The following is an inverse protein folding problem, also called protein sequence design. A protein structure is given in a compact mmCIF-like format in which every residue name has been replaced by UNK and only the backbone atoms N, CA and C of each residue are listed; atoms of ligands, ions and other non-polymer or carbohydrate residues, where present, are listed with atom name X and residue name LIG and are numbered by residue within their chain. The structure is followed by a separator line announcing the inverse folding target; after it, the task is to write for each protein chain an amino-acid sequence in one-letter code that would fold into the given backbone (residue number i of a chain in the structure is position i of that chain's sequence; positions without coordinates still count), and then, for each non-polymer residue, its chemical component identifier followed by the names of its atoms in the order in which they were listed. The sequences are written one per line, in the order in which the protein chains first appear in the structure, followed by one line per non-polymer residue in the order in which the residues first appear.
data_IF_525697220362
#
_entry.id   IF_525697220362
#
_cell.length_a   1.000
_cell.length_b   1.000
_cell.length_c   1.000
_cell.angle_alpha   90.00
_cell.angle_beta   90.00
_cell.angle_gamma   90.00
#
_symmetry.space_group_name_H-M   'P 1'
#
loop_
_entity.id
_entity.type
_entity.pdbx_description
1 polymer ?
#
# COMPACT_ATOMS: atom_id res chain seq x y z
N UNK A 1 46.75 -26.28 7.64
CA UNK A 1 46.18 -26.44 6.29
C UNK A 1 46.49 -25.35 5.38
N UNK A 2 47.01 -25.31 4.28
CA UNK A 2 46.87 -24.39 3.26
C UNK A 2 45.61 -24.66 2.33
N UNK A 3 44.72 -23.65 2.32
CA UNK A 3 43.89 -23.50 1.00
C UNK A 3 44.36 -23.39 0.08
N UNK A 4 43.99 -24.06 -0.81
CA UNK A 4 44.09 -23.86 -2.40
C UNK A 4 44.16 -22.18 -2.40
N UNK A 5 43.98 -22.04 -3.76
CA UNK A 5 43.44 -20.60 -4.34
C UNK A 5 41.90 -20.43 -4.69
N UNK A 6 41.40 -21.74 -4.97
CA UNK A 6 40.00 -22.38 -5.53
C UNK A 6 39.34 -22.15 -4.33
N UNK A 7 39.42 -23.02 -3.17
CA UNK A 7 38.97 -22.89 -2.04
C UNK A 7 38.90 -21.54 -1.35
N UNK A 8 39.56 -20.29 -1.08
CA UNK A 8 39.71 -19.15 -0.85
C UNK A 8 38.91 -18.33 -1.57
N UNK A 9 38.65 -18.61 -2.54
CA UNK A 9 37.61 -17.88 -3.60
C UNK A 9 36.08 -18.32 -3.31
N UNK A 10 36.39 -19.42 -3.26
CA UNK A 10 34.83 -19.99 -3.08
C UNK A 10 34.14 -19.66 -1.30
N UNK A 11 35.18 -19.80 -0.82
CA UNK A 11 35.08 -18.94 0.72
C UNK A 11 34.94 -17.59 0.47
N UNK A 12 35.27 -16.54 -0.08
CA UNK A 12 34.92 -15.41 -0.30
C UNK A 12 33.63 -15.40 -0.91
N UNK A 13 33.26 -15.95 -2.49
CA UNK A 13 31.77 -16.00 -2.61
C UNK A 13 30.90 -16.36 -1.71
N UNK A 14 30.90 -17.47 -1.03
CA UNK A 14 29.96 -17.68 -0.24
C UNK A 14 29.99 -16.50 0.62
N UNK A 15 30.74 -15.94 1.24
CA UNK A 15 30.82 -14.78 2.21
C UNK A 15 30.03 -13.50 1.40
N UNK A 16 30.31 -13.50 0.15
CA UNK A 16 29.75 -12.25 -0.29
C UNK A 16 28.41 -12.30 -0.78
N UNK A 17 27.66 -13.86 -0.76
CA UNK A 17 26.22 -13.64 -1.38
C UNK A 17 25.94 -14.23 0.02
N UNK A 18 26.37 -14.13 1.33
CA UNK A 18 25.46 -14.50 2.40
C UNK A 18 25.25 -13.11 3.05
N UNK A 19 26.18 -11.86 2.63
CA UNK A 19 26.31 -10.83 2.99
C UNK A 19 24.77 -10.16 1.97
N UNK A 20 24.80 -10.41 0.63
CA UNK A 20 23.79 -9.86 -0.39
C UNK A 20 22.81 -9.99 0.15
N UNK A 21 22.43 -11.17 0.25
CA UNK A 21 21.40 -12.29 0.70
C UNK A 21 20.77 -11.74 2.03
N UNK A 22 21.48 -11.55 3.11
CA UNK A 22 20.92 -10.77 4.28
C UNK A 22 20.51 -9.38 4.11
N UNK A 23 21.40 -8.11 3.38
CA UNK A 23 21.15 -6.77 2.93
C UNK A 23 19.72 -6.67 2.13
N UNK A 24 19.45 -7.44 0.96
CA UNK A 24 18.38 -7.91 0.24
C UNK A 24 17.43 -8.24 1.29
N UNK A 25 17.18 -8.97 2.17
CA UNK A 25 16.28 -9.60 3.29
C UNK A 25 15.99 -8.15 3.51
N UNK A 26 16.92 -7.37 4.43
CA UNK A 26 16.95 -6.32 5.18
C UNK A 26 16.16 -5.13 4.52
N UNK A 27 16.29 -5.06 3.29
CA UNK A 27 16.10 -4.01 2.34
C UNK A 27 14.21 -4.41 2.39
N UNK A 28 14.20 -5.45 1.73
CA UNK A 28 12.79 -5.65 1.98
C UNK A 28 12.20 -5.71 2.75
N UNK A 29 12.32 -6.08 3.85
CA UNK A 29 11.36 -5.83 5.05
C UNK A 29 11.06 -3.90 5.58
N UNK A 30 12.46 -3.52 5.17
CA UNK A 30 12.07 -1.96 5.34
C UNK A 30 11.36 -1.50 4.29
N UNK A 31 11.17 -1.82 3.14
CA UNK A 31 10.44 -1.66 1.82
C UNK A 31 8.63 -2.00 2.05
N UNK A 32 8.67 -2.75 2.73
CA UNK A 32 7.30 -2.81 3.64
C UNK A 32 6.69 -2.28 4.72
N UNK A 33 7.55 -2.21 5.44
CA UNK A 33 7.50 -1.19 6.38
C UNK A 33 6.97 -0.19 5.74
N UNK A 34 8.02 0.85 4.90
CA UNK A 34 7.95 2.11 4.18
C UNK A 34 5.97 2.15 3.58
N UNK A 35 5.90 0.68 2.54
CA UNK A 35 4.70 0.94 1.82
C UNK A 35 3.23 0.51 2.68
N UNK A 36 3.83 0.23 3.69
CA UNK A 36 2.60 -0.19 5.14
C UNK A 36 2.17 0.99 6.43
N UNK A 37 3.52 1.85 5.80
CA UNK A 37 3.60 3.17 6.92
C UNK A 37 2.49 4.12 6.99
N UNK A 38 1.87 4.43 5.93
CA UNK A 38 0.29 4.99 5.89
C UNK A 38 -0.31 4.32 6.52
N UNK A 39 -1.11 2.91 5.52
CA UNK A 39 -1.79 2.17 6.62
C UNK A 39 -2.04 2.26 8.53
N UNK A 40 -0.60 1.80 8.58
CA UNK A 40 -0.29 1.47 9.98
C UNK A 40 -0.33 2.99 10.89
N UNK A 41 -0.34 4.36 9.75
CA UNK A 41 -0.54 5.23 11.18
C UNK A 41 -1.98 5.77 11.17
N UNK A 42 -2.73 5.42 10.67
CA UNK A 42 -3.87 5.49 10.50
C UNK A 42 -4.92 5.05 11.56
N UNK A 43 -6.14 5.92 12.65
CA UNK A 43 -6.56 5.08 13.35
C UNK A 43 -7.59 4.21 13.29
N UNK A 44 -7.38 3.56 14.14
CA UNK A 44 -8.38 2.51 13.92
C UNK A 44 -9.84 2.97 13.75
N UNK A 45 -10.55 3.98 14.19
CA UNK A 45 -11.83 4.68 13.46
C UNK A 45 -11.46 5.76 13.12
N UNK A 46 -11.87 5.99 11.74
CA UNK A 46 -11.60 6.98 10.88
C UNK A 46 -12.44 7.96 10.47
N UNK A 47 -11.68 8.92 11.10
CA UNK A 47 -12.82 10.14 10.07
C UNK A 47 -13.00 10.93 9.09
N UNK A 48 -13.84 11.86 8.31
CA UNK A 48 -13.88 11.94 6.77
C UNK A 48 -12.44 12.57 6.73
N UNK A 49 -12.23 13.61 7.49
CA UNK A 49 -10.61 13.71 6.98
C UNK A 49 -9.70 12.40 6.61
N UNK A 50 -9.46 11.35 7.09
CA UNK A 50 -8.91 10.19 7.13
C UNK A 50 -9.24 9.16 6.28
N UNK A 51 -10.34 9.73 5.73
CA UNK A 51 -11.43 8.85 4.15
C UNK A 51 -10.61 9.77 3.10
N UNK A 52 -10.38 11.27 3.18
CA UNK A 52 -10.41 11.97 2.50
C UNK A 52 -8.52 11.63 1.65
N UNK A 53 -7.95 11.51 2.97
CA UNK A 53 -6.03 11.03 2.65
C UNK A 53 -6.48 9.60 2.32
N UNK A 54 -7.53 8.56 2.63
CA UNK A 54 -7.18 7.35 1.59
C UNK A 54 -7.77 7.53 0.06
N UNK A 55 -8.73 8.11 0.29
CA UNK A 55 -9.35 8.20 -1.25
C UNK A 55 -8.30 9.24 -1.93
N UNK A 56 -7.51 9.89 -1.57
CA UNK A 56 -6.68 10.93 -2.37
C UNK A 56 -7.94 11.95 -3.03
N UNK A 57 -8.86 12.35 -1.88
CA UNK A 57 -10.41 13.38 -2.65
C UNK A 57 -10.17 14.62 -1.96
N UNK A 58 -10.90 15.35 -2.27
CA UNK A 58 -11.84 16.40 -1.78
C UNK A 58 -13.03 15.81 -0.78
N UNK A 59 -13.06 16.51 0.75
CA UNK A 59 -13.95 16.35 1.20
C UNK A 59 -15.73 15.84 0.27
N UNK A 60 -15.95 16.85 -0.27
CA UNK A 60 -17.56 16.63 -1.19
C UNK A 60 -17.47 15.50 -1.89
N UNK A 61 -16.25 14.97 -2.43
CA UNK A 61 -16.35 13.51 -2.80
C UNK A 61 -16.32 12.81 -2.25
N UNK A 62 -15.47 12.52 -0.94
CA UNK A 62 -15.77 11.77 0.50
C UNK A 62 -17.02 11.79 0.66
N UNK A 63 -18.20 12.53 0.76
CA UNK A 63 -19.78 12.35 1.22
C UNK A 63 -20.40 11.74 0.17
N UNK A 64 -20.09 11.77 -1.06
CA UNK A 64 -20.67 10.81 -2.24
C UNK A 64 -20.01 9.27 -2.19
N UNK A 65 -18.21 9.28 -1.24
CA UNK A 65 -18.26 7.78 -1.35
C UNK A 65 -18.62 7.24 -0.18
N UNK A 66 -19.10 7.68 1.62
CA UNK A 66 -19.64 7.26 2.20
C UNK A 66 -20.89 6.94 2.16
N UNK A 67 -21.67 7.42 0.73
CA UNK A 67 -22.87 7.62 0.76
C UNK A 67 -23.31 6.49 -0.80
N UNK A 68 -22.35 5.49 -1.01
CA UNK A 68 -22.28 5.06 -1.95
C UNK A 68 -22.75 3.26 -0.91
N UNK A 69 -23.84 2.59 -1.48
CA UNK A 69 -24.28 1.20 -1.10
C UNK A 69 -23.18 0.05 -0.62
N UNK A 70 -23.18 -0.66 0.38
CA UNK A 70 -22.18 -1.05 1.16
C UNK A 70 -20.89 -0.48 1.74
N UNK A 71 -20.74 0.50 2.10
CA UNK A 71 -19.81 1.52 1.85
C UNK A 71 -19.90 1.23 3.99
N UNK A 72 -18.92 0.78 4.66
CA UNK A 72 -18.53 0.30 6.14
C UNK A 72 -19.09 1.67 7.16
N UNK A 73 -19.93 1.79 7.67
CA UNK A 73 -20.52 2.55 8.47
C UNK A 73 -20.23 1.76 10.53
N UNK A 74 -19.36 2.87 11.09
CA UNK A 74 -19.77 2.00 12.08
C UNK A 74 -21.27 2.72 13.07
N UNK A 75 -22.42 1.89 13.62
CA UNK A 75 -23.35 1.91 13.91
C UNK A 75 -23.57 2.54 15.17
N UNK A 76 -22.50 2.02 15.77
CA UNK A 76 -21.84 2.42 17.47
C UNK A 76 -21.94 4.15 17.49
N UNK A 77 -20.60 4.48 16.83
CA UNK A 77 -20.14 5.85 16.78
C UNK A 77 -20.74 6.62 15.79
N UNK A 78 -21.56 7.99 15.77
CA UNK A 78 -21.63 8.66 14.68
C UNK A 78 -20.44 9.24 13.99
N UNK A 79 -20.72 8.91 12.53
CA UNK A 79 -19.59 9.40 11.56
C UNK A 79 -17.63 9.12 12.10
N UNK A 80 -18.37 7.57 12.62
CA UNK A 80 -16.44 7.15 12.22
C UNK A 80 -16.61 5.78 11.54
N UNK A 81 -15.56 5.48 10.50
CA UNK A 81 -15.28 4.31 10.01
C UNK A 81 -14.70 3.50 10.17
N UNK A 82 -15.04 1.74 10.54
CA UNK A 82 -13.78 1.11 10.85
C UNK A 82 -12.38 0.98 9.64
N UNK A 83 -11.29 1.36 9.94
CA UNK A 83 -10.55 1.37 9.65
C UNK A 83 -10.10 0.05 8.46
N UNK A 84 -10.37 -0.67 8.83
CA UNK A 84 -9.24 -2.37 8.48
C UNK A 84 -10.57 -2.45 7.66
N UNK A 85 -11.70 -1.77 7.77
CA UNK A 85 -13.05 -2.33 6.80
C UNK A 85 -13.13 -0.88 5.54
N UNK A 86 -12.49 -0.33 5.44
CA UNK A 86 -12.54 0.91 4.56
C UNK A 86 -11.67 -0.04 3.78
N UNK A 87 -10.74 -0.20 4.56
CA UNK A 87 -9.20 -0.86 3.27
C UNK A 87 -9.48 -1.22 2.45
N UNK A 88 -10.51 -2.98 3.20
CA UNK A 88 -10.89 -3.84 2.40
C UNK A 88 -12.08 -3.26 1.40
N UNK A 89 -12.75 -2.84 1.34
CA UNK A 89 -13.73 -2.21 0.81
C UNK A 89 -13.31 -0.89 -0.23
N UNK A 90 -12.76 -0.30 -0.07
CA UNK A 90 -10.94 0.21 -0.84
C UNK A 90 -11.29 -0.74 -2.43
N UNK A 91 -10.18 -1.61 -1.73
CA UNK A 91 -9.40 -2.51 -2.86
C UNK A 91 -10.80 -3.19 -3.64
N UNK A 92 -11.45 -4.01 -3.07
CA UNK A 92 -13.00 -4.68 -3.44
C UNK A 92 -13.43 -3.81 -4.76
N UNK A 93 -13.57 -2.07 -4.81
CA UNK A 93 -14.53 -1.28 -5.52
C UNK A 93 -13.83 -0.37 -6.74
N UNK A 94 -12.58 -0.75 -6.34
CA UNK A 94 -11.57 0.06 -7.43
C UNK A 94 -11.86 0.87 -8.66
N UNK A 95 -12.72 -0.32 -8.97
CA UNK A 95 -13.07 -0.29 -10.42
C UNK A 95 -14.69 0.63 -11.07
N UNK A 96 -15.40 0.26 -9.40
CA UNK A 96 -16.51 0.74 -9.94
C UNK A 96 -16.49 2.13 -9.10
N UNK A 97 -15.68 2.65 -8.51
CA UNK A 97 -15.31 3.61 -7.89
C UNK A 97 -14.39 4.65 -9.27
N UNK A 98 -14.19 3.86 -9.81
CA UNK A 98 -13.13 4.61 -11.25
C UNK A 98 -14.48 4.96 -12.30
N UNK A 99 -15.15 4.23 -12.49
CA UNK A 99 -16.38 4.38 -13.30
C UNK A 99 -17.12 5.72 -13.31
N UNK A 100 -17.39 5.51 -11.63
CA UNK A 100 -18.79 6.25 -10.89
C UNK A 100 -17.85 7.95 -10.55
N UNK A 101 -16.83 7.83 -10.19
CA UNK A 101 -16.27 9.03 -9.47
C UNK A 101 -14.91 9.79 -10.41
N UNK A 102 -13.79 8.83 -11.09
CA UNK A 102 -13.28 9.00 -11.89
C UNK A 102 -11.91 9.43 -11.18
N UNK A 103 -11.86 8.48 -10.13
CA UNK A 103 -10.82 8.85 -8.94
C UNK A 103 -9.18 8.08 -9.02
N UNK A 104 -9.71 7.50 -9.86
CA UNK A 104 -8.35 6.42 -10.18
C UNK A 104 -7.84 6.82 -11.55
N UNK A 105 -6.54 6.85 -11.92
CA UNK A 105 -6.06 6.89 -13.54
C UNK A 105 -6.46 5.12 -13.89
N UNK A 106 -7.15 5.31 -15.06
CA UNK A 106 -7.08 3.64 -15.45
C UNK A 106 -5.57 2.58 -15.98
N UNK A 107 -5.34 2.17 -16.09
CA UNK A 107 -4.10 1.54 -16.03
C UNK A 107 -3.78 1.48 -17.77
N UNK A 108 -4.59 1.42 -18.60
CA UNK A 108 -3.85 2.59 -19.93
C UNK A 108 -4.05 3.75 -19.86
N UNK A 109 -4.61 4.42 -18.94
CA UNK A 109 -4.35 5.99 -19.02
C UNK A 109 -2.74 6.17 -18.42
N UNK A 110 -2.36 5.64 -17.16
CA UNK A 110 -1.31 5.80 -17.00
C UNK A 110 0.11 5.48 -17.92
N UNK A 111 0.24 4.05 -18.79
CA UNK A 111 0.75 3.87 -19.67
C UNK A 111 0.57 4.52 -20.66
N UNK A 112 -0.13 5.57 -20.81
CA UNK A 112 0.16 6.62 -22.01
C UNK A 112 0.94 7.66 -21.51
N UNK A 113 0.64 7.95 -19.82
CA UNK A 113 1.54 9.19 -19.63
C UNK A 113 2.43 9.32 -19.32
N UNK A 114 3.20 7.74 -19.16
CA UNK A 114 4.32 7.19 -19.36
C UNK A 114 5.24 7.14 -20.21
N UNK A 115 4.73 6.95 -22.01
CA UNK A 115 4.75 7.28 -23.00
C UNK A 115 5.22 8.82 -23.75
N UNK A 116 4.48 9.20 -23.15
CA UNK A 116 4.49 10.91 -23.28
C UNK A 116 5.60 12.43 -22.73
#
# INVERSE_FOLDING_TARGET
MNLTIDELKEALLNAELADLFQKAYKQGVEDCRESMRFELSLPSNLKKEHVAQIFQCELPTVEKIIRMDGFPKCHALTARYPRDKVLEWRDKNVMYMNSRLGIYVSENESLRLLRA
#
